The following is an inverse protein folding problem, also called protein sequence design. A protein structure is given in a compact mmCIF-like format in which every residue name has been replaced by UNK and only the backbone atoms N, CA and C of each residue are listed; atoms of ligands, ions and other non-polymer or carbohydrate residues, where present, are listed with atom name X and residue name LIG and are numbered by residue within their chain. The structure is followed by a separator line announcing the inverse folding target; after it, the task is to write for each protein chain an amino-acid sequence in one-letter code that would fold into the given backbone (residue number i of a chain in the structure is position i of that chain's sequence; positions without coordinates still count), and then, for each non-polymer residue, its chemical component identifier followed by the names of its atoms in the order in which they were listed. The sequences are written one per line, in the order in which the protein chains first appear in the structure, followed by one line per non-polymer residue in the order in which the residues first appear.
data_IF_155174179869
#
_entry.id   IF_155174179869
#
_cell.length_a   1.000
_cell.length_b   1.000
_cell.length_c   1.000
_cell.angle_alpha   90.00
_cell.angle_beta   90.00
_cell.angle_gamma   90.00
#
_symmetry.space_group_name_H-M   'P 1'
#
loop_
_entity.id
_entity.type
_entity.pdbx_description
1 polymer ?
#
# COMPACT_ATOMS: atom_id res chain seq x y z
N UNK A 1 -18.15 -20.08 6.42
CA UNK A 1 -17.72 -19.93 4.54
C UNK A 1 -16.77 -19.74 4.00
N UNK A 2 -16.34 -20.98 3.79
CA UNK A 2 -14.98 -21.32 2.78
C UNK A 2 -15.04 -20.80 1.70
N UNK A 3 -13.88 -20.22 1.54
CA UNK A 3 -14.15 -19.51 -0.23
C UNK A 3 -13.68 -20.97 -0.75
N UNK A 4 -14.33 -21.36 -1.58
CA UNK A 4 -14.20 -22.13 -2.95
C UNK A 4 -13.39 -22.12 -4.33
N UNK A 5 -12.39 -21.84 -4.30
CA UNK A 5 -11.49 -22.06 -5.30
C UNK A 5 -11.44 -21.37 -6.73
N UNK A 6 -12.85 -21.42 -7.05
CA UNK A 6 -13.31 -20.84 -8.60
C UNK A 6 -14.09 -19.31 -8.30
N UNK A 7 -14.06 -18.93 -6.67
CA UNK A 7 -14.41 -17.69 -7.51
C UNK A 7 -13.13 -16.79 -7.45
N UNK A 8 -12.26 -16.26 -7.12
CA UNK A 8 -11.21 -15.64 -7.64
C UNK A 8 -11.23 -14.73 -9.19
N UNK A 9 -12.26 -14.37 -9.41
CA UNK A 9 -12.51 -14.16 -10.47
C UNK A 9 -11.78 -12.77 -11.07
N UNK A 10 -10.41 -12.40 -11.62
CA UNK A 10 -10.06 -11.43 -11.94
C UNK A 10 -10.85 -10.58 -13.25
N UNK A 11 -10.99 -9.45 -12.53
CA UNK A 11 -11.92 -8.93 -13.48
C UNK A 11 -10.93 -7.99 -14.35
N UNK A 12 -10.46 -8.35 -15.88
CA UNK A 12 -9.93 -7.51 -16.94
C UNK A 12 -10.85 -6.20 -17.42
N UNK A 13 -10.55 -5.42 -17.11
CA UNK A 13 -11.52 -4.20 -17.55
C UNK A 13 -10.76 -3.33 -17.91
N UNK A 14 -10.75 -2.95 -19.35
CA UNK A 14 -9.65 -1.58 -19.95
C UNK A 14 -10.09 -0.27 -19.61
N UNK A 15 -9.76 0.54 -19.14
CA UNK A 15 -10.32 1.38 -18.73
C UNK A 15 -9.51 2.36 -19.86
N UNK A 16 -9.81 2.68 -21.18
CA UNK A 16 -9.66 3.53 -21.94
C UNK A 16 -10.02 4.76 -21.73
N UNK A 17 -9.32 5.70 -20.62
CA UNK A 17 -10.01 7.10 -20.87
C UNK A 17 -10.01 7.75 -21.94
N UNK A 18 -11.31 8.23 -22.69
CA UNK A 18 -10.61 8.74 -23.66
C UNK A 18 -10.52 10.39 -23.63
N UNK A 19 -10.11 11.18 -24.33
CA UNK A 19 -9.35 12.18 -24.55
C UNK A 19 -10.57 13.37 -23.84
N UNK A 20 -11.61 13.41 -24.21
CA UNK A 20 -12.86 14.15 -24.23
C UNK A 20 -13.84 13.98 -22.21
N UNK A 21 -13.07 13.45 -21.67
CA UNK A 21 -13.77 13.18 -20.07
C UNK A 21 -12.76 13.78 -19.23
N UNK A 22 -11.49 14.85 -19.26
CA UNK A 22 -10.81 15.45 -18.53
C UNK A 22 -10.75 17.53 -19.25
N UNK A 23 -11.61 17.49 -19.10
CA UNK A 23 -11.44 18.98 -19.64
C UNK A 23 -10.90 19.96 -19.04
N UNK A 24 -9.85 19.69 -18.22
CA UNK A 24 -9.57 20.91 -16.74
C UNK A 24 -7.60 20.14 -16.90
N UNK A 25 -6.87 19.00 -17.51
CA UNK A 25 -5.89 18.84 -17.32
C UNK A 25 -4.81 19.42 -18.67
N UNK A 26 -3.90 20.26 -17.79
CA UNK A 26 -3.13 20.37 -18.78
C UNK A 26 -2.53 20.02 -20.23
N UNK A 27 -2.50 20.78 -21.43
CA UNK A 27 -2.65 20.54 -22.63
C UNK A 27 -0.62 19.46 -22.82
N UNK A 28 -1.17 18.57 -23.10
CA UNK A 28 0.07 17.12 -22.84
C UNK A 28 0.07 16.21 -22.11
N UNK A 29 0.29 14.58 -22.99
CA UNK A 29 0.60 14.22 -21.91
C UNK A 29 -0.40 13.05 -21.32
N UNK A 30 -1.77 13.13 -21.57
CA UNK A 30 -2.55 12.16 -21.70
C UNK A 30 -1.98 10.50 -22.87
N UNK A 31 -0.64 9.46 -22.20
CA UNK A 31 -1.09 8.10 -23.23
C UNK A 31 -2.48 7.37 -22.25
N UNK A 32 -2.52 6.47 -23.52
CA UNK A 32 -3.83 5.94 -23.05
C UNK A 32 -2.85 4.84 -21.75
N UNK A 33 -4.06 4.07 -21.01
CA UNK A 33 -2.78 3.15 -20.43
C UNK A 33 -4.12 1.40 -20.43
N UNK A 34 -3.54 0.75 -20.28
CA UNK A 34 -4.36 -0.46 -19.71
C UNK A 34 -4.72 -0.65 -18.29
N UNK A 35 -5.66 -0.39 -17.63
CA UNK A 35 -5.48 -0.87 -16.06
C UNK A 35 -6.00 -2.46 -15.87
N UNK A 36 -5.67 -2.68 -14.89
CA UNK A 36 -6.30 -4.47 -14.08
C UNK A 36 -6.48 -4.63 -13.03
N UNK A 37 -7.50 -4.59 -12.36
CA UNK A 37 -7.58 -5.21 -10.40
C UNK A 37 -7.03 -6.90 -10.56
N UNK A 38 -6.49 -7.49 -9.13
CA UNK A 38 -6.32 -8.53 -8.65
C UNK A 38 -7.70 -8.76 -7.73
N UNK A 39 -8.00 -9.74 -8.05
CA UNK A 39 -9.49 -10.18 -7.37
C UNK A 39 -10.31 -9.20 -6.49
N UNK A 40 -10.65 -8.27 -7.05
CA UNK A 40 -11.28 -7.32 -7.12
C UNK A 40 -12.38 -7.27 -5.63
N UNK A 41 -12.90 -8.04 -6.01
CA UNK A 41 -14.55 -8.67 -4.92
C UNK A 41 -13.93 -8.80 -3.40
N UNK A 42 -12.47 -9.84 -3.04
CA UNK A 42 -12.00 -10.03 -2.20
C UNK A 42 -11.16 -8.84 -0.91
N UNK A 43 -10.76 -7.70 -2.27
CA UNK A 43 -10.30 -6.79 -2.03
C UNK A 43 -11.25 -5.43 -1.37
N UNK A 44 -12.66 -5.83 -1.83
CA UNK A 44 -13.80 -5.16 -1.51
C UNK A 44 -14.44 -5.37 -0.29
N UNK A 45 -14.31 -6.99 -0.22
CA UNK A 45 -14.71 -7.38 1.49
C UNK A 45 -13.36 -6.65 2.49
N UNK A 46 -12.30 -6.38 1.77
CA UNK A 46 -11.11 -5.75 2.94
C UNK A 46 -11.64 -4.39 3.66
N UNK A 47 -12.00 -3.85 2.64
CA UNK A 47 -12.36 -2.50 2.55
C UNK A 47 -13.30 -1.84 3.41
N UNK A 48 -14.17 -2.87 2.99
CA UNK A 48 -16.14 -2.94 3.85
C UNK A 48 -15.64 -3.47 5.18
N UNK A 49 -14.97 -4.17 5.72
CA UNK A 49 -14.12 -4.37 6.86
C UNK A 49 -13.54 -3.24 7.92
N UNK A 50 -12.83 -2.22 7.06
CA UNK A 50 -12.08 -1.24 7.24
C UNK A 50 -12.93 0.51 7.02
N UNK A 51 -14.39 0.14 6.86
CA UNK A 51 -15.10 1.11 6.40
C UNK A 51 -14.59 2.01 5.36
N UNK A 52 -14.06 1.59 4.28
CA UNK A 52 -13.67 2.06 2.95
C UNK A 52 -14.50 2.14 1.76
N UNK A 53 -14.95 2.93 1.93
CA UNK A 53 -16.36 3.55 0.56
C UNK A 53 -15.44 3.12 -0.95
N UNK A 54 -15.97 2.86 -2.23
CA UNK A 54 -15.22 2.43 -2.98
C UNK A 54 -14.82 3.42 -3.89
N UNK A 55 -15.94 4.53 -4.00
CA UNK A 55 -15.61 5.66 -5.07
C UNK A 55 -14.51 6.65 -4.33
N UNK A 56 -14.83 6.53 -3.42
CA UNK A 56 -14.14 7.33 -2.31
C UNK A 56 -12.09 7.04 -2.66
N UNK A 57 -12.23 5.20 -2.12
CA UNK A 57 -11.12 4.66 -2.71
C UNK A 57 -10.48 4.82 -4.20
N UNK A 58 -11.19 4.58 -5.17
CA UNK A 58 -10.81 4.94 -5.94
C UNK A 58 -10.98 6.38 -6.89
N UNK A 59 -11.33 7.49 -6.21
CA UNK A 59 -10.92 8.98 -6.49
C UNK A 59 -9.54 9.07 -5.70
N UNK A 60 -8.91 8.53 -4.89
CA UNK A 60 -8.00 8.83 -3.76
C UNK A 60 -6.53 8.09 -4.80
N UNK A 61 -7.09 6.94 -5.39
CA UNK A 61 -5.87 6.19 -6.44
C UNK A 61 -5.80 6.61 -8.02
N UNK A 62 -6.78 6.46 -8.25
CA UNK A 62 -6.59 7.19 -9.75
C UNK A 62 -6.38 8.64 -9.95
N UNK A 63 -6.74 9.35 -8.93
CA UNK A 63 -6.19 10.84 -9.22
C UNK A 63 -4.57 11.28 -9.00
N UNK A 64 -4.01 11.74 -9.91
CA UNK A 64 -2.62 12.71 -9.94
C UNK A 64 -2.68 13.51 -8.79
N UNK A 65 -3.80 14.27 -8.71
CA UNK A 65 -3.47 15.40 -7.88
C UNK A 65 -3.83 15.06 -6.13
N UNK A 66 -4.15 13.70 -5.90
CA UNK A 66 -4.25 13.23 -4.27
C UNK A 66 -3.39 12.64 -4.32
N UNK A 67 -1.88 12.20 -5.07
CA UNK A 67 -0.76 11.27 -5.18
C UNK A 67 0.64 12.19 -4.38
N UNK A 68 1.08 12.32 -3.26
CA UNK A 68 1.87 13.20 -3.29
C UNK A 68 3.14 11.90 -3.33
N UNK A 69 4.22 11.62 -4.99
CA UNK A 69 5.35 11.10 -4.90
C UNK A 69 6.42 11.14 -3.46
N UNK A 70 7.08 9.83 -2.64
CA UNK A 70 7.97 9.90 -2.43
C UNK A 70 8.76 8.87 -2.90
N UNK A 71 9.99 9.20 -3.11
CA UNK A 71 10.99 8.15 -3.61
C UNK A 71 11.54 7.74 -2.43
N UNK A 72 11.79 6.51 -2.34
CA UNK A 72 12.49 5.75 -1.14
C UNK A 72 13.84 5.48 -2.04
N UNK A 73 15.15 5.92 -1.67
CA UNK A 73 16.08 5.40 -2.24
C UNK A 73 16.28 4.08 -1.67
N UNK A 74 15.73 3.61 -0.56
CA UNK A 74 16.11 2.11 -0.07
C UNK A 74 16.52 0.96 -1.46
N UNK A 75 15.78 1.10 -2.01
CA UNK A 75 15.96 0.12 -3.53
C UNK A 75 15.41 0.59 -4.99
N UNK A 76 16.43 0.07 -5.91
CA UNK A 76 15.84 0.81 -6.99
C UNK A 76 14.50 0.31 -7.05
N UNK A 77 13.52 0.78 -7.46
CA UNK A 77 12.22 0.42 -7.61
C UNK A 77 11.23 -0.53 -6.97
N UNK A 78 11.12 0.35 -5.48
CA UNK A 78 10.48 0.35 -4.57
C UNK A 78 9.76 1.86 -4.06
N UNK A 79 8.78 2.42 -4.97
CA UNK A 79 8.02 3.76 -4.78
C UNK A 79 6.88 3.59 -4.39
N UNK A 80 7.20 4.35 -2.68
CA UNK A 80 6.39 4.81 -2.40
C UNK A 80 5.30 6.05 -2.57
N UNK A 81 3.62 6.11 -2.70
CA UNK A 81 3.18 7.35 -3.30
C UNK A 81 2.22 7.10 -1.88
N UNK A 82 1.66 8.27 -1.32
CA UNK A 82 0.96 8.27 -0.30
C UNK A 82 -0.46 9.42 -0.78
N UNK A 83 -1.39 9.34 -0.29
CA UNK A 83 -2.51 10.06 -0.52
C UNK A 83 -2.56 11.20 0.10
N UNK A 84 -3.14 12.12 -0.47
CA UNK A 84 -3.10 13.66 0.11
C UNK A 84 -3.66 13.88 1.83
N UNK A 85 -4.60 12.84 1.59
CA UNK A 85 -5.13 12.60 3.64
C UNK A 85 -4.38 11.65 4.32
N UNK A 86 -3.80 11.09 4.02
CA UNK A 86 -2.68 10.48 4.08
C UNK A 86 -3.07 9.28 4.69
N UNK A 87 -4.18 8.62 4.30
CA UNK A 87 -5.14 7.61 4.47
C UNK A 87 -4.27 5.99 3.50
N UNK A 88 -3.91 6.16 2.73
CA UNK A 88 -3.23 5.13 1.60
C UNK A 88 -1.66 5.15 1.30
N UNK A 89 -1.18 4.23 1.30
CA UNK A 89 0.34 4.17 0.98
C UNK A 89 0.33 3.67 -0.07
N UNK A 90 0.96 4.19 -1.65
CA UNK A 90 0.55 2.91 -2.55
C UNK A 90 2.18 2.29 -2.91
N UNK A 91 2.37 1.07 -3.10
CA UNK A 91 3.82 0.73 -3.12
C UNK A 91 4.25 -0.16 -4.40
N UNK A 92 4.95 0.13 -4.99
CA UNK A 92 5.18 -0.82 -6.25
C UNK A 92 5.73 -2.11 -6.05
N UNK A 93 5.12 -3.17 -6.54
CA UNK A 93 5.45 -4.19 -6.23
C UNK A 93 6.47 -4.93 -7.75
N UNK A 94 7.36 -6.32 -7.49
CA UNK A 94 7.45 -7.04 -8.53
C UNK A 94 6.40 -7.89 -8.97
N UNK A 95 6.48 -8.58 -9.78
CA UNK A 95 5.43 -9.33 -10.13
C UNK A 95 5.34 -10.93 -9.33
N UNK A 96 6.58 -11.17 -8.98
CA UNK A 96 6.48 -12.27 -8.10
C UNK A 96 6.07 -11.71 -6.50
N UNK A 97 5.86 -10.57 -5.95
CA UNK A 97 5.89 -10.36 -4.77
C UNK A 97 4.02 -10.29 -4.67
N UNK A 98 3.51 -9.72 -5.81
CA UNK A 98 2.62 -9.91 -6.17
C UNK A 98 2.19 -10.96 -6.41
N UNK A 99 2.35 -12.05 -6.95
CA UNK A 99 2.00 -13.37 -6.74
C UNK A 99 2.01 -14.28 -5.56
N UNK A 100 2.83 -14.19 -4.64
CA UNK A 100 2.57 -14.44 -2.96
C UNK A 100 1.81 -13.51 -2.21
N UNK A 101 1.66 -12.55 -2.78
CA UNK A 101 0.62 -11.64 -2.11
C UNK A 101 -0.82 -12.15 -2.63
N UNK A 102 -1.12 -12.51 -3.26
CA UNK A 102 -2.35 -13.12 -4.46
C UNK A 102 -2.60 -14.36 -3.78
N UNK A 103 -1.74 -15.79 -3.21
CA UNK A 103 -1.45 -16.67 -2.83
C UNK A 103 -1.76 -16.66 -1.33
N UNK A 104 -1.42 -15.80 -0.78
CA UNK A 104 -1.55 -15.40 0.61
C UNK A 104 -2.93 -14.93 1.00
N UNK A 105 -3.55 -13.89 0.20
CA UNK A 105 -4.89 -13.50 0.31
C UNK A 105 -5.94 -14.07 1.19
N UNK A 106 -6.31 -15.48 0.55
CA UNK A 106 -7.20 -16.00 1.77
C UNK A 106 -6.85 -15.87 3.04
N UNK A 107 -5.84 -16.66 3.45
CA UNK A 107 -5.22 -16.53 4.94
C UNK A 107 -5.26 -14.98 5.35
N UNK A 108 -4.79 -14.30 4.67
CA UNK A 108 -4.94 -12.77 5.21
C UNK A 108 -6.00 -12.25 5.52
N UNK A 109 -7.19 -12.79 4.60
CA UNK A 109 -8.16 -12.13 4.89
C UNK A 109 -9.16 -12.67 5.91
N UNK A 110 -9.06 -14.33 6.53
CA UNK A 110 -9.44 -15.05 7.51
C UNK A 110 -8.32 -14.25 8.82
N UNK A 111 -7.70 -14.01 8.76
CA UNK A 111 -6.67 -13.02 9.83
C UNK A 111 -7.10 -12.19 10.50
N UNK A 112 -7.59 -10.87 9.27
CA UNK A 112 -7.94 -9.42 9.70
C UNK A 112 -9.05 -9.84 9.89
N UNK A 113 -10.02 -10.63 9.57
CA UNK A 113 -11.63 -10.58 10.34
C UNK A 113 -11.50 -11.28 11.59
N UNK A 114 -10.76 -12.41 11.78
CA UNK A 114 -10.48 -12.67 12.77
C UNK A 114 -10.38 -12.01 14.06
N UNK A 115 -8.81 -11.63 13.92
CA UNK A 115 -7.92 -10.11 14.57
C UNK A 115 -8.27 -8.72 13.98
N UNK A 116 -9.04 -7.95 14.68
CA UNK A 116 -9.17 -7.00 14.52
C UNK A 116 -8.10 -6.08 14.47
N UNK A 117 -7.55 -5.80 16.04
CA UNK A 117 -6.58 -5.49 16.37
C UNK A 117 -4.53 -5.64 15.71
N UNK A 118 -4.93 -6.72 14.54
CA UNK A 118 -3.64 -7.12 14.08
C UNK A 118 -2.82 -5.79 13.93
N UNK A 119 -1.43 -6.32 13.68
CA UNK A 119 -0.35 -5.53 13.65
C UNK A 119 0.10 -5.69 12.21
N UNK A 120 -0.48 -6.63 11.38
CA UNK A 120 -0.54 -6.87 10.50
C UNK A 120 -0.72 -5.09 9.03
N UNK A 121 -0.09 -4.80 8.04
CA UNK A 121 -0.63 -3.51 7.46
C UNK A 121 -1.70 -3.81 6.96
N UNK A 122 -3.14 -3.51 6.75
CA UNK A 122 -4.03 -3.62 5.86
C UNK A 122 -3.83 -3.44 4.51
N UNK A 123 -4.58 -4.22 3.72
CA UNK A 123 -4.00 -4.16 1.74
C UNK A 123 -5.76 -4.15 1.11
N UNK A 124 -5.74 -2.49 0.56
CA UNK A 124 -7.02 -2.56 0.13
C UNK A 124 -7.17 -2.54 -1.48
N UNK A 125 -5.71 -3.07 -2.58
CA UNK A 125 -6.16 -3.70 -3.85
C UNK A 125 -4.98 -4.03 -3.87
N UNK A 126 -5.10 -4.81 -5.13
CA UNK A 126 -3.30 -4.98 -6.16
C UNK A 126 -3.79 -4.59 -7.38
N UNK A 127 -3.03 -3.81 -7.93
CA UNK A 127 -3.75 -3.22 -9.39
C UNK A 127 -2.35 -3.91 -10.17
N UNK A 128 -2.33 -3.41 -11.58
CA UNK A 128 -1.50 -2.96 -12.63
C UNK A 128 -1.78 -2.14 -13.46
N UNK A 129 -0.97 -1.09 -13.98
CA UNK A 129 -1.00 -0.13 -14.82
C UNK A 129 0.03 -0.21 -16.40
N UNK A 130 -0.31 -0.41 -16.99
CA UNK A 130 0.59 -0.54 -18.55
C UNK A 130 0.06 0.88 -19.39
N UNK A 131 1.04 2.04 -19.37
CA UNK A 131 1.35 2.65 -20.41
C UNK A 131 1.39 2.27 -21.50
N UNK A 132 0.64 3.13 -22.10
CA UNK A 132 0.45 3.11 -23.94
C UNK A 132 1.97 2.74 -24.20
N UNK A 133 2.90 1.80 -24.80
CA UNK A 133 4.16 1.94 -25.46
C UNK A 133 5.14 1.49 -24.00
N UNK A 134 4.74 1.67 -22.81
CA UNK A 134 5.15 1.44 -21.61
C UNK A 134 5.48 -0.19 -20.88
N UNK A 135 6.50 -0.31 -19.89
CA UNK A 135 5.91 -1.14 -19.01
C UNK A 135 5.17 -1.65 -17.88
N UNK A 136 5.03 -2.58 -17.26
CA UNK A 136 3.55 -3.03 -16.69
C UNK A 136 4.29 -2.49 -15.26
N UNK A 137 3.59 -1.65 -14.44
CA UNK A 137 3.52 -1.07 -13.04
C UNK A 137 2.85 -1.87 -12.15
N UNK A 138 2.95 -2.67 -11.75
CA UNK A 138 2.18 -3.51 -10.59
C UNK A 138 2.29 -2.88 -9.04
N UNK A 139 1.50 -2.75 -8.25
CA UNK A 139 1.42 -2.18 -7.06
C UNK A 139 0.32 -2.65 -6.00
N UNK A 140 0.33 -2.48 -4.61
CA UNK A 140 -0.29 -2.81 -4.05
C UNK A 140 -1.05 -1.14 -3.39
N UNK A 141 -2.06 -0.96 -2.95
CA UNK A 141 -2.63 0.02 -1.86
C UNK A 141 -2.86 -0.72 -0.35
N UNK A 142 -2.37 0.13 0.51
CA UNK A 142 -1.91 -0.46 2.15
C UNK A 142 -2.45 0.93 3.06
N UNK A 143 -2.91 0.48 3.77
CA UNK A 143 -3.14 1.71 4.63
C UNK A 143 -1.84 2.40 5.47
N UNK A 144 -1.75 3.67 5.68
CA UNK A 144 -0.46 4.43 6.00
C UNK A 144 -0.15 4.19 7.20
N UNK A 145 0.42 3.63 7.58
CA UNK A 145 1.00 3.30 9.03
C UNK A 145 1.57 4.94 9.72
N UNK A 146 1.79 5.74 8.82
CA UNK A 146 2.15 7.24 9.31
C UNK A 146 1.12 8.04 9.60
N UNK A 147 -0.20 7.78 9.63
CA UNK A 147 -1.28 8.65 9.66
C UNK A 147 -1.57 9.05 11.19
N UNK A 148 -1.77 10.26 11.91
CA UNK A 148 -1.41 10.66 13.28
C UNK A 148 -1.87 12.31 13.44
N UNK A 149 -2.43 12.43 14.10
CA UNK A 149 -2.40 13.78 14.06
C UNK A 149 -1.64 13.95 15.19
N UNK A 150 -0.60 13.46 15.92
CA UNK A 150 0.53 13.50 16.73
C UNK A 150 1.75 13.71 15.80
N UNK A 151 2.51 14.23 16.02
CA UNK A 151 4.21 14.79 15.77
C UNK A 151 4.80 13.49 16.28
N UNK A 152 4.95 12.37 15.20
CA UNK A 152 5.83 11.61 15.05
C UNK A 152 7.55 12.00 15.11
N UNK A 153 8.17 12.11 16.39
CA UNK A 153 9.87 12.51 16.25
C UNK A 153 11.00 11.72 15.85
N UNK A 154 10.43 10.49 16.03
CA UNK A 154 11.70 9.68 15.48
C UNK A 154 10.17 8.31 14.82
N UNK A 155 10.94 7.38 13.86
CA UNK A 155 10.55 6.23 12.97
C UNK A 155 11.36 5.14 13.18
N UNK A 156 11.16 4.26 12.51
CA UNK A 156 12.64 3.03 12.86
C UNK A 156 11.82 1.79 11.95
N UNK A 157 12.64 1.09 11.23
CA UNK A 157 12.57 0.07 10.75
C UNK A 157 13.52 -1.06 11.31
N UNK A 158 12.35 -1.73 12.41
CA UNK A 158 12.95 -3.14 12.69
C UNK A 158 12.76 -4.26 12.12
N UNK A 159 13.67 -5.30 12.54
CA UNK A 159 13.96 -6.23 12.06
C UNK A 159 14.43 -7.76 12.32
N UNK A 160 15.35 -7.36 13.96
CA UNK A 160 15.63 -8.19 14.72
C UNK A 160 17.23 -8.80 13.81
N UNK A 161 17.78 -8.10 13.39
CA UNK A 161 19.49 -8.32 12.58
C UNK A 161 20.06 -7.26 12.21
N UNK A 162 21.15 -7.20 12.62
CA UNK A 162 22.16 -6.39 12.19
C UNK A 162 22.47 -6.30 10.58
N UNK A 163 22.59 -7.30 9.83
CA UNK A 163 23.12 -7.44 8.65
C UNK A 163 22.45 -6.98 7.64
N UNK A 164 22.98 -5.57 6.94
CA UNK A 164 22.44 -5.31 5.95
C UNK A 164 22.06 -4.00 6.44
N UNK A 165 22.11 -3.24 7.37
CA UNK A 165 22.09 -2.22 7.91
C UNK A 165 22.52 -0.70 7.76
N UNK A 166 23.67 -1.11 7.15
CA UNK A 166 24.43 0.50 6.68
C UNK A 166 23.84 1.26 5.75
N UNK A 167 23.64 2.42 5.84
CA UNK A 167 22.72 3.40 5.64
C UNK A 167 22.77 3.71 4.22
N UNK A 168 21.19 4.21 3.84
CA UNK A 168 20.25 4.78 2.91
C UNK A 168 19.13 5.11 3.84
N UNK A 169 18.94 6.31 3.91
CA UNK A 169 17.66 7.18 4.80
C UNK A 169 16.32 7.40 3.74
N UNK A 170 15.62 6.61 4.10
CA UNK A 170 14.41 7.50 3.65
C UNK A 170 13.82 8.50 4.58
N UNK A 171 13.34 9.02 3.78
CA UNK A 171 12.81 10.43 4.32
C UNK A 171 11.49 10.61 3.44
N UNK A 172 10.55 10.47 4.90
CA UNK A 172 8.92 10.60 4.53
C UNK A 172 8.64 12.07 5.59
N UNK A 173 8.08 13.01 4.78
CA UNK A 173 7.80 14.84 5.32
C UNK A 173 9.24 15.13 6.08
N UNK A 174 10.15 15.15 5.29
CA UNK A 174 11.59 15.18 6.04
C UNK A 174 11.64 14.68 7.11
N UNK A 175 11.01 13.28 7.71
CA UNK A 175 11.56 12.51 8.71
C UNK A 175 12.69 11.53 8.31
N UNK A 176 13.66 11.51 9.09
CA UNK A 176 14.46 9.89 8.51
C UNK A 176 14.31 9.05 9.35
N UNK A 177 13.73 7.36 8.36
CA UNK A 177 13.66 6.25 9.35
C UNK A 177 14.95 5.79 9.68
N UNK A 178 15.14 5.89 10.70
CA UNK A 178 16.36 4.95 11.52
C UNK A 178 16.27 3.14 11.16
N UNK A 179 17.13 2.81 11.68
CA UNK A 179 17.30 1.51 11.41
C UNK A 179 17.81 0.64 12.69
N UNK A 180 17.77 -0.39 13.11
CA UNK A 180 18.13 -0.98 13.89
C UNK A 180 19.63 -0.51 14.95
N UNK A 181 20.21 -0.32 13.62
CA UNK A 181 21.68 -0.41 13.84
C UNK A 181 21.76 1.61 14.71
N UNK A 182 20.70 2.07 14.41
CA UNK A 182 20.54 3.69 15.38
C UNK A 182 19.63 3.28 16.77
N UNK A 183 19.90 2.09 17.18
CA UNK A 183 19.05 2.08 18.91
C UNK A 183 19.73 1.93 20.12
N UNK A 184 19.80 3.37 20.62
CA UNK A 184 20.60 3.38 21.58
C UNK A 184 20.25 3.45 22.92
N UNK A 185 18.76 2.71 22.85
CA UNK A 185 17.60 2.73 23.83
C UNK A 185 16.89 1.86 23.75
N UNK A 186 16.30 1.00 25.25
CA UNK A 186 15.07 -0.11 25.11
C UNK A 186 14.20 0.45 24.55
N UNK A 187 13.02 0.12 24.21
CA UNK A 187 11.38 0.59 24.26
C UNK A 187 10.71 0.07 25.18
N UNK A 188 10.07 0.74 26.68
CA UNK A 188 9.51 0.52 27.33
C UNK A 188 7.83 0.86 27.07
N UNK A 189 7.01 -0.05 26.63
CA UNK A 189 5.80 -0.22 26.48
C UNK A 189 4.85 -0.73 27.79
N UNK A 190 3.71 -0.12 27.70
CA UNK A 190 2.87 -0.11 29.18
C UNK A 190 2.73 -1.60 29.11
N UNK A 191 2.34 -2.20 30.35
CA UNK A 191 2.20 -3.67 30.53
C UNK A 191 1.28 -4.37 29.73
N UNK A 192 -0.19 -3.85 29.51
CA UNK A 192 -1.39 -3.86 28.90
C UNK A 192 -1.18 -3.54 27.05
N UNK A 193 -0.07 -2.86 26.88
CA UNK A 193 -0.69 -2.52 25.01
C UNK A 193 0.89 -3.42 25.14
N UNK A 194 1.85 -3.96 26.22
CA UNK A 194 2.87 -4.98 25.46
C UNK A 194 2.60 -6.80 25.36
N UNK A 195 1.25 -6.97 26.82
CA UNK A 195 0.65 -7.97 26.62
C UNK A 195 -0.33 -8.06 25.26
N UNK A 196 -0.76 -6.85 24.19
CA UNK A 196 -1.72 -7.30 23.32
C UNK A 196 -1.07 -7.60 21.54
N UNK A 197 0.54 -7.08 21.80
CA UNK A 197 1.39 -6.38 21.22
C UNK A 197 2.03 -8.27 20.59
N UNK A 198 2.13 -8.54 21.82
CA UNK A 198 2.99 -9.86 21.93
C UNK A 198 2.17 -11.19 21.69
N UNK A 199 0.76 -11.25 21.72
CA UNK A 199 -0.77 -12.06 21.73
C UNK A 199 -0.94 -12.08 20.33
#
# INVERSE_FOLDING_TARGET
MAFSGKELMTTNYMIQCPRHHCNNLPPGIVTGFEWKDYCPKSFRLIQELENIDNDDYMMVVCSDETIKQVTSTMRPGNMFLFSNDSRFAIKTLRKSELKVLLEMLPSYYSHIKRFRSTILNKLYGAHVVKPAGGTKVYFVVVANIFKSDLLMHRCYDLKGSLQGRKVEKMQYREKTLHKESDLDFLFYLEPLVRQRILK
#
